data_IF_683937084637
#
_entry.id   IF_683937084637
#
_cell.length_a   1.000
_cell.length_b   1.000
_cell.length_c   1.000
_cell.angle_alpha   90.00
_cell.angle_beta   90.00
_cell.angle_gamma   90.00
#
_symmetry.space_group_name_H-M   'P 1'
#
loop_
_entity.id
_entity.type
_entity.pdbx_description
1 polymer ?
#
# COMPACT_ATOMS: atom_id res chain seq x y z
N UNK A 1 30.25 9.01 24.40
CA UNK A 1 29.76 7.54 23.57
C UNK A 1 28.28 7.68 23.36
N UNK A 2 27.09 7.11 24.76
CA UNK A 2 25.80 6.82 24.31
C UNK A 2 25.13 7.77 23.05
N UNK A 3 25.41 8.90 23.75
CA UNK A 3 24.72 9.97 23.01
C UNK A 3 25.28 10.63 21.73
N UNK A 4 26.73 10.45 21.59
CA UNK A 4 27.25 10.67 19.96
C UNK A 4 26.77 9.71 19.28
N UNK A 5 26.52 8.20 19.41
CA UNK A 5 25.77 6.68 18.75
C UNK A 5 24.93 7.28 18.01
N UNK A 6 24.23 7.94 19.37
CA UNK A 6 22.25 8.13 18.53
C UNK A 6 22.12 9.44 17.76
N UNK A 7 23.02 10.47 18.25
CA UNK A 7 22.98 11.91 17.87
C UNK A 7 23.58 11.68 16.08
N UNK A 8 24.58 10.55 15.83
CA UNK A 8 24.51 10.20 14.62
C UNK A 8 23.68 9.13 13.81
N UNK A 9 22.37 8.29 14.69
CA UNK A 9 21.61 7.87 14.20
C UNK A 9 20.67 8.73 13.72
N UNK A 10 20.30 9.86 14.26
CA UNK A 10 19.53 11.05 13.81
C UNK A 10 19.47 11.65 12.95
N UNK A 11 20.92 12.27 12.45
CA UNK A 11 21.63 12.22 11.37
C UNK A 11 21.52 11.43 9.89
N UNK A 12 21.32 10.52 10.69
CA UNK A 12 21.21 9.57 8.80
C UNK A 12 19.46 9.73 8.68
N UNK A 13 18.92 10.44 9.47
CA UNK A 13 17.24 10.54 9.09
C UNK A 13 16.82 11.50 8.14
N UNK A 14 16.04 12.13 7.08
CA UNK A 14 15.65 12.89 6.63
C UNK A 14 15.30 14.08 7.60
N UNK A 15 15.29 15.39 7.46
CA UNK A 15 15.27 16.46 8.18
C UNK A 15 13.55 16.24 8.35
N UNK A 16 12.87 16.17 7.67
CA UNK A 16 11.38 16.11 8.27
C UNK A 16 10.84 15.02 8.96
N UNK A 17 12.19 13.78 9.16
CA UNK A 17 11.59 12.51 10.29
C UNK A 17 12.52 12.85 10.98
N UNK A 18 12.66 13.89 11.61
CA UNK A 18 13.61 14.08 13.10
C UNK A 18 12.83 14.29 13.76
N UNK A 19 13.03 13.51 15.23
CA UNK A 19 12.22 13.80 16.53
C UNK A 19 12.20 15.55 17.04
N UNK A 20 11.21 16.16 17.15
CA UNK A 20 11.12 17.70 17.55
C UNK A 20 11.32 17.49 19.26
N UNK A 21 12.93 17.86 19.78
CA UNK A 21 13.19 18.20 20.89
C UNK A 21 12.03 18.72 22.13
N UNK A 22 11.92 18.29 23.04
CA UNK A 22 10.76 18.79 23.86
C UNK A 22 11.33 19.49 25.15
N UNK A 23 11.16 20.79 24.74
CA UNK A 23 11.39 21.96 26.19
C UNK A 23 11.31 21.39 27.33
N UNK A 24 12.73 21.09 27.85
CA UNK A 24 13.29 20.60 29.36
C UNK A 24 12.98 18.99 29.54
N UNK A 25 12.90 18.30 28.49
CA UNK A 25 13.40 17.40 28.46
C UNK A 25 14.70 16.51 28.15
N UNK A 26 15.29 17.66 27.82
CA UNK A 26 17.03 17.33 27.89
C UNK A 26 17.74 16.59 28.56
N UNK A 27 17.67 16.28 29.58
CA UNK A 27 18.20 15.53 30.54
C UNK A 27 17.78 14.13 30.69
N UNK A 28 16.59 13.41 29.98
CA UNK A 28 16.12 11.73 29.90
C UNK A 28 15.90 11.41 28.57
N UNK A 29 16.51 10.53 27.83
CA UNK A 29 16.36 10.02 26.77
C UNK A 29 15.00 9.23 26.34
N UNK A 30 13.92 8.58 27.43
CA UNK A 30 13.10 8.27 27.28
C UNK A 30 12.13 8.29 25.93
N UNK A 31 12.10 9.76 26.14
CA UNK A 31 11.30 10.33 24.88
C UNK A 31 11.89 10.23 23.71
N UNK A 32 12.48 10.27 23.27
CA UNK A 32 13.38 9.34 21.88
C UNK A 32 13.12 8.06 21.85
N UNK A 33 13.33 7.23 22.95
CA UNK A 33 12.75 6.03 22.67
C UNK A 33 11.20 5.62 22.54
N UNK A 34 10.76 6.51 22.91
CA UNK A 34 9.25 6.14 22.77
C UNK A 34 8.57 7.08 21.68
N UNK A 35 9.56 7.70 20.61
CA UNK A 35 9.56 8.28 19.38
C UNK A 35 9.95 7.38 18.75
N UNK A 36 11.05 6.70 18.92
CA UNK A 36 11.69 5.64 17.76
C UNK A 36 10.36 4.51 17.87
N UNK A 37 9.85 4.18 18.94
CA UNK A 37 9.10 3.02 19.31
C UNK A 37 7.71 3.03 18.09
N UNK A 38 7.41 4.74 18.25
CA UNK A 38 5.97 5.17 17.50
C UNK A 38 6.31 5.14 15.81
N UNK A 39 7.51 5.66 16.09
CA UNK A 39 8.04 5.54 14.51
C UNK A 39 8.29 4.16 13.62
N UNK A 40 8.87 3.75 14.30
CA UNK A 40 8.82 2.36 13.92
C UNK A 40 7.57 1.45 13.58
N UNK A 41 6.39 1.49 14.83
CA UNK A 41 4.92 1.05 14.48
C UNK A 41 4.51 1.71 13.16
N UNK A 42 4.30 2.73 13.34
CA UNK A 42 3.22 3.43 11.90
C UNK A 42 4.17 2.99 10.84
N UNK A 43 5.60 2.98 10.77
CA UNK A 43 6.14 2.41 9.33
C UNK A 43 5.56 0.87 9.34
N UNK A 44 5.91 -0.20 10.14
CA UNK A 44 5.28 -0.89 9.96
C UNK A 44 3.55 -1.46 9.63
N UNK A 45 3.04 -0.98 10.26
CA UNK A 45 1.67 -0.47 9.82
C UNK A 45 1.28 -0.22 8.38
N UNK A 46 2.05 1.10 8.03
CA UNK A 46 1.70 1.42 6.58
C UNK A 46 2.43 0.36 5.62
N UNK A 47 3.56 0.30 5.69
CA UNK A 47 4.35 -1.32 5.11
C UNK A 47 3.28 -2.69 4.98
N UNK A 48 2.59 -3.06 5.73
CA UNK A 48 1.43 -3.80 6.07
C UNK A 48 0.48 -3.63 4.86
N UNK A 49 -0.16 -2.42 4.80
CA UNK A 49 -1.63 -1.95 4.48
C UNK A 49 -0.76 -1.35 2.67
N UNK A 50 0.48 -1.06 2.57
CA UNK A 50 0.64 -1.36 1.16
C UNK A 50 1.31 -2.30 0.60
N UNK A 51 1.55 -3.30 1.13
CA UNK A 51 1.56 -5.11 0.99
C UNK A 51 0.09 -5.39 0.55
N UNK A 52 -0.75 -5.12 1.30
CA UNK A 52 -2.20 -5.94 1.43
C UNK A 52 -3.03 -4.98 -0.13
N UNK A 53 -2.42 -3.79 -0.22
CA UNK A 53 -3.33 -2.85 -1.46
C UNK A 53 -2.38 -3.22 -2.26
N UNK A 54 -0.94 -3.86 -2.34
CA UNK A 54 -0.42 -4.48 -3.81
C UNK A 54 -0.80 -6.06 -4.34
N UNK A 55 -1.11 -6.65 -3.61
CA UNK A 55 -1.78 -7.97 -3.41
C UNK A 55 -3.39 -8.16 -4.06
N UNK A 56 -4.32 -7.02 -3.68
CA UNK A 56 -5.29 -6.70 -4.21
C UNK A 56 -5.60 -5.65 -5.75
N UNK A 57 -4.42 -5.50 -5.86
CA UNK A 57 -4.07 -4.71 -7.10
C UNK A 57 -4.19 -6.05 -8.13
N UNK A 58 -2.58 -6.82 -7.76
CA UNK A 58 -2.80 -8.03 -8.16
C UNK A 58 -3.47 -8.88 -9.00
N UNK A 59 -4.67 -9.07 -7.70
CA UNK A 59 -5.45 -10.05 -8.07
C UNK A 59 -6.79 -9.35 -8.67
N UNK A 60 -6.61 -8.13 -8.69
CA UNK A 60 -7.67 -7.09 -9.38
C UNK A 60 -7.15 -7.44 -10.86
N UNK A 61 -5.80 -7.26 -11.56
CA UNK A 61 -5.22 -7.26 -12.91
C UNK A 61 -5.43 -8.88 -13.09
N UNK A 62 -4.85 -9.30 -12.09
CA UNK A 62 -4.95 -11.05 -12.46
C UNK A 62 -6.86 -11.24 -13.15
N UNK A 63 -7.88 -10.82 -12.65
CA UNK A 63 -9.11 -10.65 -12.59
C UNK A 63 -9.45 -10.65 -13.97
N UNK A 64 -9.06 -9.12 -14.13
CA UNK A 64 -9.58 -8.47 -15.31
C UNK A 64 -9.25 -9.46 -16.42
N UNK A 65 -7.67 -9.62 -16.51
CA UNK A 65 -7.02 -10.52 -17.36
C UNK A 65 -7.71 -11.55 -18.03
N UNK A 66 -8.49 -12.83 -16.35
CA UNK A 66 -9.34 -14.28 -17.21
C UNK A 66 -10.52 -13.22 -17.47
N UNK A 67 -11.62 -12.57 -17.18
CA UNK A 67 -12.40 -11.89 -17.78
C UNK A 67 -12.27 -11.16 -19.20
N UNK A 68 -11.34 -10.69 -19.57
CA UNK A 68 -11.00 -10.25 -20.96
C UNK A 68 -10.77 -11.88 -21.27
N UNK A 69 -10.10 -12.73 -21.13
CA UNK A 69 -9.89 -14.15 -21.41
C UNK A 69 -11.76 -14.95 -22.18
N UNK A 70 -12.26 -15.09 -20.80
CA UNK A 70 -13.84 -15.29 -20.89
C UNK A 70 -14.55 -14.61 -21.92
N UNK A 71 -14.62 -13.10 -21.84
CA UNK A 71 -15.04 -12.20 -22.93
C UNK A 71 -15.02 -12.77 -24.08
N UNK A 72 -13.70 -13.04 -24.19
CA UNK A 72 -13.32 -13.73 -25.96
C UNK A 72 -13.86 -15.11 -26.60
N UNK A 73 -13.53 -15.93 -25.34
CA UNK A 73 -14.21 -17.21 -25.46
C UNK A 73 -15.68 -17.40 -25.47
N UNK A 74 -16.48 -16.80 -24.97
CA UNK A 74 -17.69 -16.35 -24.61
C UNK A 74 -18.13 -15.76 -26.53
N UNK A 75 -17.81 -14.86 -26.79
CA UNK A 75 -17.81 -14.16 -28.69
C UNK A 75 -17.23 -15.05 -29.27
N UNK A 76 -16.65 -15.82 -28.98
CA UNK A 76 -16.10 -16.96 -30.02
C UNK A 76 -16.85 -18.11 -30.53
N UNK A 77 -17.30 -18.41 -28.81
CA UNK A 77 -17.99 -20.04 -28.85
C UNK A 77 -19.93 -20.08 -28.83
N UNK A 78 -20.23 -18.75 -28.37
CA UNK A 78 -21.63 -18.30 -28.13
C UNK A 78 -22.76 -17.99 -28.98
N UNK A 79 -23.54 -18.43 -29.84
CA UNK A 79 -24.67 -17.90 -30.94
C UNK A 79 -25.14 -16.65 -30.42
N UNK A 80 -25.22 -15.92 -31.69
CA UNK A 80 -25.69 -14.00 -31.27
C UNK A 80 -26.99 -14.07 -30.94
N UNK A 81 -27.94 -14.96 -30.61
CA UNK A 81 -28.99 -14.40 -29.61
C UNK A 81 -28.77 -14.56 -27.78
N UNK A 82 -27.85 -15.37 -27.54
CA UNK A 82 -27.15 -15.13 -26.27
C UNK A 82 -25.73 -13.95 -26.00
N UNK A 83 -25.35 -13.27 -27.00
CA UNK A 83 -24.42 -12.39 -27.02
C UNK A 83 -25.15 -11.09 -26.92
N UNK A 84 -26.26 -11.31 -27.46
CA UNK A 84 -27.38 -9.68 -27.57
C UNK A 84 -28.00 -9.83 -26.00
N UNK A 85 -28.16 -10.55 -25.27
CA UNK A 85 -28.77 -10.49 -23.99
C UNK A 85 -27.43 -10.41 -23.24
N UNK A 86 -26.32 -10.73 -23.04
CA UNK A 86 -25.17 -10.19 -22.51
C UNK A 86 -24.47 -8.72 -22.69
N UNK A 87 -24.68 -8.51 -23.99
CA UNK A 87 -24.07 -7.34 -23.85
C UNK A 87 -24.27 -6.22 -23.50
N UNK A 88 -25.27 -5.71 -22.68
CA UNK A 88 -25.22 -4.90 -21.46
C UNK A 88 -24.61 -4.68 -20.33
N UNK A 89 -23.97 -6.08 -20.01
CA UNK A 89 -23.31 -6.67 -18.82
C UNK A 89 -21.99 -6.73 -19.28
N UNK A 90 -22.07 -7.07 -20.79
CA UNK A 90 -20.14 -7.22 -20.51
C UNK A 90 -19.35 -5.22 -20.81
N UNK A 91 -20.87 -4.67 -21.63
CA UNK A 91 -20.03 -3.06 -21.63
C UNK A 91 -20.02 -2.46 -20.07
N UNK A 92 -20.89 -3.28 -19.20
CA UNK A 92 -20.79 -2.18 -17.70
C UNK A 92 -19.42 -2.89 -17.34
N UNK A 93 -18.46 -3.62 -17.67
CA UNK A 93 -17.44 -4.20 -17.54
C UNK A 93 -16.25 -3.66 -18.40
N UNK A 94 -16.53 -2.86 -19.49
CA UNK A 94 -15.32 -2.11 -19.84
C UNK A 94 -15.70 -1.05 -19.85
N UNK A 95 -16.19 -0.25 -19.30
CA UNK A 95 -16.10 1.31 -19.33
C UNK A 95 -15.55 1.61 -17.73
N UNK A 96 -14.46 1.00 -16.62
CA UNK A 96 -14.27 0.81 -15.70
C UNK A 96 -12.42 0.92 -15.47
#
# INVERSE_FOLDING_TARGET
QFIELHLETANRLQPSDRPSLPRGKLINYSWMFDWQRLNDRSSRELNSVASELAGRQEESEHSHKNLLELSREFKRNVPEEVREMVAPVLKSFQNQ
#
